data_IF_515493127604
#
_entry.id   IF_515493127604
#
_cell.length_a   1.000
_cell.length_b   1.000
_cell.length_c   1.000
_cell.angle_alpha   90.00
_cell.angle_beta   90.00
_cell.angle_gamma   90.00
#
_symmetry.space_group_name_H-M   'P 1'
#
loop_
_entity.id
_entity.type
_entity.pdbx_description
1 polymer ?
#
# COMPACT_ATOMS: atom_id res chain seq x y z
N UNK A 1 19.12 -7.61 4.64
CA UNK A 1 17.93 -6.90 4.78
C UNK A 1 17.14 -7.30 3.66
N UNK A 2 15.77 -7.99 3.73
CA UNK A 2 15.04 -7.89 2.16
C UNK A 2 14.51 -6.46 2.02
N UNK A 3 13.92 -5.99 1.18
CA UNK A 3 13.02 -4.87 0.83
C UNK A 3 11.98 -5.43 0.39
N UNK A 4 11.00 -5.01 0.75
CA UNK A 4 9.57 -5.32 0.09
C UNK A 4 9.41 -4.98 -1.27
N UNK A 5 9.32 -6.40 -2.33
CA UNK A 5 10.17 -6.21 -3.83
C UNK A 5 8.64 -6.89 -4.45
N UNK A 6 7.48 -6.00 -5.38
CA UNK A 6 6.28 -6.44 -6.51
C UNK A 6 6.75 -6.94 -7.52
N UNK A 7 6.16 -7.61 -8.12
CA UNK A 7 5.68 -8.04 -9.49
C UNK A 7 5.40 -6.41 -10.51
N UNK A 8 6.31 -5.88 -11.31
CA UNK A 8 6.10 -4.47 -11.74
C UNK A 8 5.22 -4.31 -12.28
N UNK A 9 4.83 -5.08 -13.53
CA UNK A 9 3.63 -5.59 -14.50
C UNK A 9 2.92 -5.37 -13.54
N UNK A 10 2.52 -6.30 -12.02
CA UNK A 10 1.27 -6.63 -11.05
C UNK A 10 0.73 -4.99 -10.49
N UNK A 11 1.73 -4.64 -10.24
CA UNK A 11 2.08 -2.77 -9.57
C UNK A 11 1.39 -1.67 -10.86
N UNK A 12 1.94 -2.14 -12.42
CA UNK A 12 1.09 -1.32 -13.09
C UNK A 12 -0.25 -1.22 -13.27
N UNK A 13 -0.66 -2.44 -13.24
CA UNK A 13 -2.15 -2.86 -13.49
C UNK A 13 -2.81 -2.14 -11.87
N UNK A 14 -2.64 -2.56 -10.85
CA UNK A 14 -2.81 -1.72 -9.59
C UNK A 14 -2.74 -0.45 -9.71
N UNK A 15 -1.83 0.18 -10.21
CA UNK A 15 -1.88 1.96 -10.07
C UNK A 15 -2.86 2.06 -11.04
N UNK A 16 -3.31 1.44 -12.52
CA UNK A 16 -4.63 2.12 -12.70
C UNK A 16 -6.01 1.29 -12.40
N UNK A 17 -6.07 0.42 -11.41
CA UNK A 17 -7.16 0.22 -10.96
C UNK A 17 -7.30 0.91 -9.64
N UNK A 18 -6.49 1.49 -9.10
CA UNK A 18 -6.24 2.94 -8.21
C UNK A 18 -6.41 4.00 -8.86
N UNK A 19 -6.93 4.06 -10.23
CA UNK A 19 -7.10 5.41 -10.66
C UNK A 19 -5.73 6.58 -10.93
N UNK A 20 -4.52 5.90 -10.62
CA UNK A 20 -3.51 6.76 -10.68
C UNK A 20 -2.92 6.88 -12.05
N UNK A 21 -3.51 8.43 -12.58
CA UNK A 21 -2.72 8.61 -13.69
C UNK A 21 -1.42 8.27 -14.44
N UNK A 22 -0.87 8.06 -15.68
CA UNK A 22 0.43 7.67 -16.11
C UNK A 22 1.49 8.88 -15.77
N UNK A 23 1.65 10.08 -15.61
CA UNK A 23 2.24 10.53 -15.24
C UNK A 23 2.66 10.00 -13.41
N UNK A 24 2.13 10.09 -12.61
CA UNK A 24 2.23 9.78 -11.45
C UNK A 24 2.62 8.69 -11.25
N UNK A 25 1.54 7.18 -12.09
CA UNK A 25 2.83 5.52 -12.11
C UNK A 25 4.03 5.77 -12.38
N UNK A 26 4.59 6.59 -13.42
CA UNK A 26 5.83 6.41 -14.23
C UNK A 26 6.82 7.51 -12.82
N UNK A 27 6.25 8.26 -12.22
CA UNK A 27 6.88 9.38 -10.93
C UNK A 27 7.54 8.15 -9.92
N UNK A 28 6.27 7.73 -9.36
CA UNK A 28 6.42 6.80 -8.51
C UNK A 28 7.18 5.42 -8.99
N UNK A 29 6.62 4.96 -9.94
CA UNK A 29 7.46 3.47 -10.56
C UNK A 29 8.90 4.13 -10.53
N UNK A 30 9.53 5.44 -11.45
CA UNK A 30 11.18 5.68 -11.22
C UNK A 30 11.79 6.29 -9.80
N UNK A 31 11.27 6.16 -8.94
CA UNK A 31 11.85 6.16 -7.82
C UNK A 31 11.84 4.85 -7.24
N UNK A 32 11.11 3.51 -7.63
CA UNK A 32 11.50 2.17 -6.62
C UNK A 32 12.49 1.62 -7.61
N UNK A 33 13.72 1.01 -6.72
CA UNK A 33 14.61 0.45 -7.10
C UNK A 33 13.79 -1.27 -7.89
N UNK A 34 14.35 -0.47 -9.46
CA UNK A 34 14.24 -2.22 -10.49
C UNK A 34 15.20 -3.32 -9.91
N UNK A 35 14.41 -4.12 -10.03
CA UNK A 35 15.03 -5.59 -9.54
C UNK A 35 14.52 -6.48 -10.75
N UNK A 36 14.81 -6.62 -12.05
CA UNK A 36 14.27 -7.31 -13.21
C UNK A 36 13.00 -7.00 -13.20
N UNK A 37 12.21 -8.43 -13.06
CA UNK A 37 11.08 -8.36 -13.38
C UNK A 37 10.05 -7.90 -11.79
N UNK A 38 11.04 -7.51 -11.15
CA UNK A 38 9.94 -6.58 -9.53
C UNK A 38 10.77 -5.35 -9.26
N UNK A 39 10.03 -4.41 -8.82
CA UNK A 39 10.38 -3.05 -8.07
C UNK A 39 10.28 -3.51 -6.35
N UNK A 40 11.11 -2.31 -5.81
CA UNK A 40 11.16 -2.63 -4.26
C UNK A 40 11.44 -0.86 -3.97
N UNK A 41 10.75 -0.89 -2.69
CA UNK A 41 10.54 0.02 -2.20
C UNK A 41 11.93 0.65 -1.58
N UNK A 42 12.77 1.48 -1.70
CA UNK A 42 14.21 2.29 -1.56
C UNK A 42 13.53 2.31 0.04
N UNK A 43 14.83 2.17 1.12
CA UNK A 43 14.51 2.58 2.66
C UNK A 43 13.99 3.83 2.55
N UNK A 44 14.17 4.74 1.89
CA UNK A 44 14.00 6.01 1.78
C UNK A 44 13.29 6.19 0.92
N UNK A 45 11.77 6.36 1.24
CA UNK A 45 10.61 6.71 0.16
C UNK A 45 9.65 8.12 0.65
N UNK A 46 10.27 9.03 -0.66
CA UNK A 46 8.96 10.31 -0.09
C UNK A 46 8.57 10.97 -1.63
N UNK A 47 7.24 11.95 -1.22
CA UNK A 47 7.23 12.73 -2.47
C UNK A 47 8.33 13.80 -2.47
N UNK A 48 9.37 13.82 -3.68
CA UNK A 48 9.97 15.11 -3.67
C UNK A 48 9.43 15.64 -5.32
N UNK A 49 8.50 15.07 -5.53
CA UNK A 49 8.30 15.56 -7.00
C UNK A 49 7.47 17.00 -7.02
N UNK A 50 8.24 18.41 -6.97
CA UNK A 50 7.95 19.88 -7.64
C UNK A 50 6.81 19.51 -8.10
N UNK A 51 6.16 19.18 -9.34
CA UNK A 51 5.47 19.17 -10.11
C UNK A 51 4.22 18.34 -9.98
N UNK A 52 4.08 17.37 -9.12
CA UNK A 52 3.21 16.25 -8.84
C UNK A 52 2.45 16.37 -7.21
N UNK A 53 1.82 17.95 -7.27
CA UNK A 53 1.63 18.34 -6.42
C UNK A 53 -0.54 17.37 -6.01
N UNK A 54 -1.03 16.60 -6.85
CA UNK A 54 -2.15 15.80 -6.38
C UNK A 54 -1.71 14.92 -5.15
N UNK A 55 -2.09 15.47 -3.67
CA UNK A 55 -1.62 14.20 -2.98
C UNK A 55 -2.69 13.18 -3.26
N UNK A 56 -3.86 12.65 -3.81
CA UNK A 56 -4.63 12.10 -4.11
C UNK A 56 -3.74 10.99 -5.36
N UNK A 57 -3.60 11.36 -5.90
CA UNK A 57 -2.81 10.57 -6.85
C UNK A 57 -1.52 9.51 -6.26
N UNK A 58 -0.71 10.46 -5.43
CA UNK A 58 0.41 9.85 -4.54
C UNK A 58 0.19 8.51 -3.37
N UNK A 59 -1.33 9.67 -2.85
CA UNK A 59 -1.53 8.42 -1.70
C UNK A 59 -2.59 7.21 -2.25
N UNK A 60 -2.76 7.06 -3.91
CA UNK A 60 -3.40 5.96 -4.44
C UNK A 60 -2.38 5.33 -4.67
N UNK A 61 -1.25 5.59 -5.35
CA UNK A 61 -0.16 4.54 -5.72
C UNK A 61 0.59 4.25 -4.60
N UNK A 62 0.52 4.52 -3.10
CA UNK A 62 0.71 3.98 -2.21
C UNK A 62 0.30 2.81 -1.57
N UNK A 63 -1.30 3.31 -1.84
CA UNK A 63 -2.54 2.36 -1.54
C UNK A 63 -2.23 1.17 -2.40
N UNK A 64 -2.16 1.28 -3.38
CA UNK A 64 -1.67 0.31 -4.64
C UNK A 64 -0.78 -0.76 -4.71
N UNK A 65 0.52 -0.32 -4.15
CA UNK A 65 1.48 -0.59 -3.75
C UNK A 65 1.99 -1.81 -2.59
N UNK A 66 1.23 -1.08 -1.44
CA UNK A 66 1.00 -2.38 0.04
C UNK A 66 -0.50 -2.97 -0.17
N UNK A 67 -1.19 -2.81 -1.16
CA UNK A 67 -1.76 -4.03 -1.44
C UNK A 67 -1.38 -5.02 -2.28
N UNK A 68 -0.52 -4.88 -3.20
CA UNK A 68 0.24 -5.70 -3.97
C UNK A 68 1.14 -6.47 -2.89
N UNK A 69 2.38 -5.34 -1.89
CA UNK A 69 2.54 -6.29 -1.32
C UNK A 69 2.17 -7.06 -0.09
N UNK A 70 1.02 -7.20 0.22
CA UNK A 70 0.00 -8.17 1.01
C UNK A 70 -0.36 -9.28 0.02
N UNK A 71 -0.78 -8.95 -1.29
CA UNK A 71 -1.23 -10.31 -2.29
C UNK A 71 0.53 -10.90 -2.74
N UNK A 72 1.64 -10.74 -2.40
CA UNK A 72 2.76 -10.87 -2.84
C UNK A 72 3.61 -11.41 -1.68
N UNK A 73 3.06 -11.26 -0.61
CA UNK A 73 3.82 -11.73 0.97
C UNK A 73 3.48 -13.02 1.03
N UNK A 74 5.53 -13.68 1.06
CA UNK A 74 5.10 -15.13 1.43
C UNK A 74 4.94 -15.43 3.08
N UNK A 75 5.14 -14.42 3.71
CA UNK A 75 5.16 -15.08 5.13
C UNK A 75 4.13 -13.75 6.06
N UNK A 76 4.19 -14.24 7.01
CA UNK A 76 3.04 -13.71 8.08
C UNK A 76 3.43 -12.12 8.60
N UNK A 77 5.03 -11.85 8.48
CA UNK A 77 5.64 -11.03 8.82
C UNK A 77 5.30 -9.89 7.96
N UNK A 78 5.86 -10.57 6.90
CA UNK A 78 5.15 -9.14 5.53
C UNK A 78 3.95 -9.27 5.07
N UNK A 79 2.91 -9.99 5.37
CA UNK A 79 1.49 -9.48 5.57
C UNK A 79 1.29 -8.90 6.77
N UNK A 80 1.83 -8.98 7.69
CA UNK A 80 1.41 -7.64 9.09
C UNK A 80 1.93 -6.26 8.62
N UNK A 81 3.32 -6.44 8.27
CA UNK A 81 3.64 -5.35 7.95
C UNK A 81 3.00 -4.54 6.35
N UNK A 82 2.77 -4.71 5.79
CA UNK A 82 1.60 -4.65 4.73
C UNK A 82 0.37 -4.06 5.07
N UNK A 83 -0.45 -4.99 6.05
CA UNK A 83 -1.39 -4.71 6.04
C UNK A 83 -1.83 -3.42 7.60
N UNK A 84 -0.38 -2.90 8.15
CA UNK A 84 0.10 -2.25 9.15
C UNK A 84 0.10 -0.81 8.01
N UNK A 85 0.85 -0.98 6.42
CA UNK A 85 1.30 0.06 5.88
C UNK A 85 -0.14 0.63 4.95
N UNK A 86 -1.29 -0.45 5.16
CA UNK A 86 -2.45 0.08 4.34
C UNK A 86 -3.02 0.86 5.29
N UNK A 87 -3.19 0.73 6.78
CA UNK A 87 -3.81 0.63 7.54
C UNK A 87 -3.09 2.96 8.03
N UNK A 88 -1.99 2.93 7.71
CA UNK A 88 -1.13 3.86 7.78
C UNK A 88 -1.83 5.07 6.86
N UNK A 89 -1.68 4.36 5.49
CA UNK A 89 -1.68 5.15 4.28
C UNK A 89 -3.60 5.00 4.29
N UNK A 90 -4.82 4.61 4.86
CA UNK A 90 -5.87 4.57 5.21
C UNK A 90 -5.79 6.54 6.03
N UNK A 91 -5.62 6.16 6.94
CA UNK A 91 -5.20 7.16 7.87
C UNK A 91 -5.09 8.81 6.95
N UNK A 92 -3.33 8.53 6.53
CA UNK A 92 -3.04 9.63 6.02
C UNK A 92 -4.10 10.17 4.67
N UNK A 93 -4.78 9.00 3.72
CA UNK A 93 -6.08 9.54 3.43
C UNK A 93 -6.84 10.75 4.03
N UNK A 94 -7.43 10.12 5.28
CA UNK A 94 -8.23 10.67 5.79
C UNK A 94 -8.15 12.15 6.30
N UNK A 95 -6.59 12.47 7.10
CA UNK A 95 -6.04 13.33 7.36
C UNK A 95 -5.62 14.95 5.78
N UNK A 96 -5.78 14.08 5.10
CA UNK A 96 -5.28 14.91 3.54
C UNK A 96 -6.79 15.16 2.98
N UNK A 97 -7.89 14.87 3.34
CA UNK A 97 -9.45 15.03 3.00
C UNK A 97 -9.84 13.88 1.85
N UNK A 98 -8.39 12.91 1.43
CA UNK A 98 -9.03 12.06 0.45
C UNK A 98 -10.02 11.18 1.09
N UNK A 99 -11.07 11.64 1.02
CA UNK A 99 -12.19 10.37 1.39
C UNK A 99 -13.05 9.52 0.79
N UNK A 100 -12.98 9.91 -0.82
CA UNK A 100 -12.80 8.98 -1.76
C UNK A 100 -11.57 7.86 -1.52
N UNK A 101 -10.27 8.10 -1.44
CA UNK A 101 -9.52 6.85 -1.28
C UNK A 101 -9.56 6.76 0.35
N UNK A 102 -9.89 7.10 1.12
CA UNK A 102 -10.41 5.80 2.71
C UNK A 102 -11.24 5.20 2.38
N UNK A 103 -12.21 5.59 1.43
CA UNK A 103 -13.27 4.63 1.19
C UNK A 103 -13.04 3.75 0.09
N UNK A 104 -12.12 3.65 -0.89
CA UNK A 104 -11.71 2.47 -1.53
C UNK A 104 -10.77 1.65 -0.65
N UNK A 105 -9.81 2.18 -0.14
CA UNK A 105 -9.15 1.47 1.03
C UNK A 105 -9.72 0.65 2.02
N UNK A 106 -10.91 1.02 2.74
CA UNK A 106 -11.99 0.32 4.02
C UNK A 106 -13.17 -0.35 2.76
N UNK A 107 -13.50 -0.26 1.53
CA UNK A 107 -13.63 -1.28 0.70
C UNK A 107 -12.59 -2.25 0.19
N UNK A 108 -11.59 -2.25 0.30
CA UNK A 108 -10.00 -3.10 -0.43
C UNK A 108 -10.39 -4.55 1.40
N UNK A 109 -10.20 -3.55 2.52
CA UNK A 109 -10.39 -4.03 4.03
C UNK A 109 -11.35 -4.58 3.69
N UNK A 110 -12.13 -4.83 3.83
CA UNK A 110 -14.04 -5.61 3.39
C UNK A 110 -13.64 -6.64 3.36
N UNK A 111 -13.42 -6.45 1.35
CA UNK A 111 -13.32 -7.43 0.55
C UNK A 111 -12.22 -8.49 0.67
N UNK A 112 -11.20 -8.43 1.66
CA UNK A 112 -10.39 -9.51 1.81
C UNK A 112 -10.17 -9.59 2.77
N UNK A 113 -11.51 -9.25 4.08
CA UNK A 113 -11.65 -9.87 5.43
C UNK A 113 -10.99 -11.59 5.76
N UNK A 114 -11.03 -12.15 4.89
CA UNK A 114 -11.50 -13.80 4.79
C UNK A 114 -9.63 -14.04 4.77
N UNK A 115 -8.76 -13.39 4.38
CA UNK A 115 -7.52 -13.46 4.01
C UNK A 115 -6.81 -13.18 5.37
N UNK A 116 -7.27 -11.71 6.18
CA UNK A 116 -6.55 -10.91 7.61
C UNK A 116 -7.24 -11.15 8.94
N UNK A 117 -8.42 -11.50 8.13
CA UNK A 117 -9.31 -11.45 9.60
C UNK A 117 -9.37 -10.65 10.88
N UNK A 118 -9.29 -9.23 10.18
CA UNK A 118 -9.03 -8.04 11.40
C UNK A 118 -10.33 -7.13 10.78
N UNK A 119 -11.46 -6.40 11.45
CA UNK A 119 -13.00 -5.83 11.17
C UNK A 119 -12.25 -4.59 10.29
N UNK A 120 -11.11 -4.22 10.89
CA UNK A 120 -11.35 -2.50 10.22
C UNK A 120 -9.89 -1.79 10.57
N UNK A 121 -9.69 -1.45 9.51
CA UNK A 121 -7.90 -1.09 9.46
C UNK A 121 -7.84 -0.45 10.92
N UNK A 122 -8.24 0.12 11.86
CA UNK A 122 -8.10 0.31 12.95
C UNK A 122 -7.83 -0.72 14.41
N UNK A 123 -8.25 -1.67 13.97
CA UNK A 123 -7.95 -3.08 14.96
C UNK A 123 -6.74 -3.52 14.50
N UNK A 124 -6.07 -3.90 15.71
CA UNK A 124 -4.72 -5.24 16.03
C UNK A 124 -5.44 -6.25 16.05
N UNK A 125 -4.66 -7.31 15.55
CA UNK A 125 -4.90 -8.93 15.73
C UNK A 125 -5.10 -9.25 17.84
N UNK A 126 -5.78 -9.90 17.60
CA UNK A 126 -6.60 -10.39 18.89
C UNK A 126 -5.03 -10.87 19.65
N UNK A 127 -4.84 -9.98 20.77
CA UNK A 127 -3.70 -10.48 21.70
C UNK A 127 -4.38 -11.75 22.48
N UNK A 128 -4.29 -13.05 22.38
CA UNK A 128 -4.86 -13.75 23.13
C UNK A 128 -3.40 -13.45 24.55
N UNK A 129 -4.17 -12.90 25.53
CA UNK A 129 -3.13 -13.10 26.85
C UNK A 129 -2.75 -14.66 26.99
N UNK A 130 -1.13 -14.87 26.73
CA UNK A 130 -0.77 -16.47 27.31
C UNK A 130 -0.10 -15.92 28.70
N UNK A 131 -1.44 -16.53 29.64
CA UNK A 131 -1.17 -16.07 31.17
C UNK A 131 -0.50 -17.10 31.65
N UNK A 132 1.14 -17.72 31.77
CA UNK A 132 1.62 -18.47 32.28
C UNK A 132 1.71 -18.08 33.83
#
# INVERSE_FOLDING_TARGET
>A
MSVFSVSKSGLISDLRDWGVPDEYAAAFLGKMINRGNGVAVPPFFFNDTDHLTNNRHWVAACAAFWCRVYREATSEVDMARALGAISATYYTAGALGQGELSAMISHWWRITFDLHQLPAPSYTAPNTPSFH
#
